data_IF_526273524005
#
_entry.id   IF_526273524005
#
_cell.length_a   1.000
_cell.length_b   1.000
_cell.length_c   1.000
_cell.angle_alpha   90.00
_cell.angle_beta   90.00
_cell.angle_gamma   90.00
#
_symmetry.space_group_name_H-M   'P 1'
#
loop_
_entity.id
_entity.type
_entity.pdbx_description
1 polymer ?
#
# COMPACT_ATOMS: atom_id res chain seq x y z
N UNK A 1 -16.50 -3.26 4.71
CA UNK A 1 -15.96 -2.08 3.60
C UNK A 1 -15.70 -3.29 2.28
N UNK A 2 -16.20 -2.15 1.16
CA UNK A 2 -15.85 -2.92 0.11
C UNK A 2 -15.00 -1.85 -0.67
N UNK A 3 -13.65 -2.15 -1.56
CA UNK A 3 -12.55 -1.04 -1.84
C UNK A 3 -13.21 -1.04 -3.43
N UNK A 4 -13.75 -2.00 -4.46
CA UNK A 4 -14.06 -1.89 -5.71
C UNK A 4 -14.58 -3.70 -5.81
N UNK A 5 -14.94 -4.11 -6.49
CA UNK A 5 -15.08 -5.40 -7.24
C UNK A 5 -14.09 -5.37 -8.28
N UNK A 6 -13.66 -4.43 -8.54
CA UNK A 6 -12.68 -4.31 -9.67
C UNK A 6 -10.79 -4.57 -10.06
N UNK A 7 -10.84 -4.90 -7.91
CA UNK A 7 -9.14 -5.28 -7.58
C UNK A 7 -9.52 -6.45 -8.05
N UNK A 8 -8.43 -6.71 -8.95
CA UNK A 8 -7.25 -7.65 -9.39
C UNK A 8 -6.37 -8.07 -8.40
N UNK A 9 -6.20 -8.83 -7.70
CA UNK A 9 -4.70 -9.66 -6.87
C UNK A 9 -3.76 -10.33 -7.82
N UNK A 10 -2.54 -10.17 -7.91
CA UNK A 10 -1.60 -10.71 -8.48
C UNK A 10 -0.53 -11.15 -7.57
N UNK A 11 -0.28 -12.70 -7.53
CA UNK A 11 0.90 -13.07 -6.73
C UNK A 11 2.01 -12.92 -7.71
N UNK A 12 3.12 -12.78 -6.69
CA UNK A 12 4.44 -12.71 -7.51
C UNK A 12 5.32 -13.48 -6.07
N UNK A 13 6.55 -13.82 -6.77
CA UNK A 13 7.83 -14.80 -6.33
C UNK A 13 7.85 -14.12 -4.48
N UNK A 14 7.90 -12.63 -4.36
CA UNK A 14 8.22 -11.94 -3.26
C UNK A 14 7.39 -11.45 -2.85
N UNK A 15 6.11 -10.80 -3.45
CA UNK A 15 5.06 -9.84 -2.62
C UNK A 15 3.23 -10.39 -3.64
N UNK A 16 2.49 -10.09 -2.83
CA UNK A 16 1.12 -9.74 -3.29
C UNK A 16 0.98 -8.52 -4.10
N UNK A 17 0.35 -7.96 -5.07
CA UNK A 17 -0.36 -7.05 -5.61
C UNK A 17 -1.51 -6.69 -5.63
N UNK A 18 -2.32 -5.61 -5.27
CA UNK A 18 -3.49 -5.74 -5.28
C UNK A 18 -3.92 -4.20 -6.58
N UNK A 19 -4.43 -4.29 -7.54
CA UNK A 19 -3.98 -3.63 -8.62
C UNK A 19 -5.43 -2.97 -8.60
N UNK A 20 -6.08 -1.98 -8.96
CA UNK A 20 -7.12 -1.66 -10.82
C UNK A 20 -6.80 -1.95 -11.70
N UNK A 21 -6.78 0.05 -12.61
CA UNK A 21 -5.83 -0.31 -13.77
C UNK A 21 -4.09 -0.13 -13.54
N UNK A 22 -3.90 0.17 -12.56
CA UNK A 22 -2.78 0.35 -11.90
C UNK A 22 -2.55 -0.15 -10.45
N UNK A 23 -1.15 -0.47 -10.07
CA UNK A 23 -0.86 -1.31 -8.56
C UNK A 23 -0.92 -0.04 -7.69
N UNK A 24 -1.84 -0.23 -6.42
CA UNK A 24 -2.24 -0.10 -5.50
C UNK A 24 -1.75 -0.21 -4.37
N UNK A 25 -1.80 -1.21 -3.74
CA UNK A 25 -0.77 -1.89 -2.45
C UNK A 25 -0.14 -3.09 -3.15
N UNK A 26 1.16 -3.55 -2.42
CA UNK A 26 1.94 -4.55 -2.50
C UNK A 26 2.04 -5.02 -1.15
N UNK A 27 1.72 -5.86 -0.85
CA UNK A 27 1.88 -6.60 0.44
C UNK A 27 2.98 -7.84 0.24
N UNK A 28 4.29 -7.79 1.43
CA UNK A 28 5.41 -8.68 1.22
C UNK A 28 5.32 -9.42 2.55
N UNK A 29 4.78 -10.79 2.79
CA UNK A 29 4.61 -11.45 3.58
C UNK A 29 5.77 -11.90 4.30
N UNK A 30 5.95 -11.26 5.90
CA UNK A 30 7.21 -12.27 6.54
C UNK A 30 6.87 -12.98 7.72
N UNK A 31 7.64 -13.33 7.90
CA UNK A 31 7.71 -14.24 9.22
C UNK A 31 6.86 -13.99 10.51
N UNK A 32 6.78 -12.79 11.01
CA UNK A 32 6.17 -12.22 11.78
C UNK A 32 5.29 -11.01 11.91
N UNK A 33 5.50 -10.59 10.60
CA UNK A 33 4.55 -9.16 10.41
C UNK A 33 3.93 -9.61 8.30
N UNK A 34 2.87 -8.43 8.26
CA UNK A 34 3.22 -8.14 6.58
C UNK A 34 4.31 -6.46 6.65
N UNK A 35 4.86 -6.79 5.39
CA UNK A 35 5.66 -5.30 4.66
C UNK A 35 4.05 -4.84 3.96
N UNK A 36 4.11 -3.66 3.67
CA UNK A 36 2.76 -3.59 2.84
C UNK A 36 3.44 -2.32 2.47
N UNK A 37 3.54 -1.95 1.17
CA UNK A 37 3.97 -0.84 0.11
C UNK A 37 2.76 -0.07 -0.55
N UNK A 38 2.44 1.30 0.18
CA UNK A 38 1.50 2.17 -0.85
C UNK A 38 2.03 2.71 -2.27
N UNK A 39 1.01 2.67 -2.90
CA UNK A 39 1.90 2.95 -4.55
C UNK A 39 1.39 4.05 -4.84
N UNK A 40 2.24 5.33 -4.17
CA UNK A 40 1.78 6.55 -4.45
C UNK A 40 3.35 7.42 -4.21
N UNK A 41 3.71 8.32 -4.53
CA UNK A 41 4.76 9.04 -4.33
C UNK A 41 4.70 9.83 -2.91
N UNK A 42 5.69 9.52 -2.33
CA UNK A 42 6.29 10.77 -1.03
C UNK A 42 5.17 11.97 -1.49
N UNK A 43 4.50 12.60 -0.18
CA UNK A 43 3.71 13.67 -0.07
C UNK A 43 2.75 13.40 -0.70
N UNK A 44 2.11 12.96 -1.22
CA UNK A 44 0.76 12.60 -2.05
C UNK A 44 -0.50 12.26 -0.85
N UNK A 45 -0.27 11.27 -0.11
CA UNK A 45 -0.96 11.04 0.82
C UNK A 45 -0.78 11.80 2.44
N UNK A 46 -2.09 11.74 2.73
CA UNK A 46 -1.95 12.10 4.16
C UNK A 46 -1.49 11.12 5.26
N UNK A 47 -0.88 11.07 5.82
CA UNK A 47 -0.17 10.34 7.00
C UNK A 47 -0.21 10.68 8.60
N UNK A 48 -1.62 11.56 8.93
CA UNK A 48 -1.51 11.90 9.96
C UNK A 48 -1.20 11.23 11.45
N UNK A 49 -0.90 9.67 11.34
CA UNK A 49 -0.43 9.31 12.65
C UNK A 49 1.49 8.72 12.53
N UNK A 50 1.75 9.17 11.18
CA UNK A 50 3.14 8.59 10.77
C UNK A 50 3.85 7.19 11.21
N UNK A 51 2.70 6.54 10.59
CA UNK A 51 2.60 4.84 10.52
C UNK A 51 3.61 4.68 9.32
N UNK A 52 3.98 5.44 8.18
CA UNK A 52 4.52 5.51 7.18
C UNK A 52 5.82 5.78 7.58
N UNK A 53 7.06 4.71 6.46
CA UNK A 53 8.47 5.24 6.07
C UNK A 53 8.79 5.63 4.20
N UNK A 54 9.20 7.17 4.73
CA UNK A 54 9.95 7.34 3.06
C UNK A 54 10.94 5.94 2.59
N UNK A 55 10.82 5.57 1.46
CA UNK A 55 11.35 4.11 0.77
C UNK A 55 11.81 4.74 -0.74
N UNK A 56 11.53 5.80 -0.88
CA UNK A 56 11.84 6.27 -2.51
C UNK A 56 12.90 6.31 -2.66
N UNK A 57 14.13 6.38 -2.09
CA UNK A 57 15.32 6.27 -2.16
C UNK A 57 16.06 4.89 -1.61
N UNK A 58 15.29 3.91 -1.20
CA UNK A 58 15.50 2.53 -0.73
C UNK A 58 15.13 1.29 -1.76
N UNK A 59 16.40 0.20 -2.00
CA UNK A 59 15.76 -0.71 -3.08
C UNK A 59 14.60 -1.57 -2.06
N UNK A 60 12.95 -1.77 -2.92
CA UNK A 60 12.53 -2.55 -2.03
C UNK A 60 11.56 -3.80 -3.47
N UNK A 61 11.18 -4.79 -2.73
CA UNK A 61 10.54 -5.73 -4.16
C UNK A 61 8.91 -5.02 -4.40
N UNK A 62 8.28 -3.92 -3.25
CA UNK A 62 7.24 -3.47 -4.06
C UNK A 62 7.20 -1.96 -4.72
N UNK A 63 6.47 -1.59 -5.01
CA UNK A 63 6.11 -0.37 -6.25
C UNK A 63 5.56 1.08 -5.06
N UNK A 64 6.43 1.98 -5.19
CA UNK A 64 5.84 3.44 -3.92
C UNK A 64 6.36 3.95 -3.49
N UNK A 65 6.15 4.91 -2.72
CA UNK A 65 7.19 5.60 -1.52
C UNK A 65 7.04 5.64 -0.18
N UNK A 66 5.72 4.72 0.21
CA UNK A 66 5.19 4.81 1.32
C UNK A 66 5.51 2.60 1.87
N UNK A 67 5.92 2.94 2.65
CA UNK A 67 6.21 1.72 3.80
C UNK A 67 5.64 1.60 4.98
N UNK A 68 5.08 0.39 5.52
CA UNK A 68 4.47 0.16 6.59
C UNK A 68 4.40 -1.10 7.04
N UNK A 69 4.81 -1.02 8.00
CA UNK A 69 5.20 -2.63 9.28
C UNK A 69 3.64 -2.84 9.66
N UNK A 70 3.17 -3.83 9.52
CA UNK A 70 1.63 -4.51 10.13
C UNK A 70 2.74 -5.84 11.11
N UNK A 71 2.63 -5.79 12.01
CA UNK A 71 2.26 -7.18 13.29
C UNK A 71 1.40 -7.45 13.95
N UNK A 72 0.33 -6.44 14.42
CA UNK A 72 -1.09 -6.36 14.76
C UNK A 72 -2.22 -5.70 13.74
N UNK A 73 -2.84 -6.18 13.94
CA UNK A 73 -4.93 -5.12 13.66
C UNK A 73 -4.95 -4.11 14.39
N UNK A 74 -4.23 -3.51 15.17
CA UNK A 74 -4.83 -2.66 16.12
C UNK A 74 -5.18 -1.38 15.07
N UNK A 75 -4.14 -0.84 13.77
CA UNK A 75 -4.24 0.18 12.93
C UNK A 75 -4.96 -0.12 11.71
N UNK A 76 -5.61 -1.10 11.67
CA UNK A 76 -5.90 -2.13 10.29
C UNK A 76 -6.99 -1.12 9.76
N UNK A 77 -8.39 -0.62 10.35
CA UNK A 77 -8.95 0.45 9.97
C UNK A 77 -8.19 1.89 9.25
N UNK A 78 -7.02 2.58 10.18
CA UNK A 78 -6.01 3.56 9.48
C UNK A 78 -5.59 3.46 8.25
N UNK A 79 -5.20 1.80 8.25
CA UNK A 79 -3.91 1.62 6.98
C UNK A 79 -5.03 1.39 6.06
N UNK A 80 -6.14 0.96 6.47
CA UNK A 80 -7.26 1.03 4.86
C UNK A 80 -7.65 2.28 4.29
N UNK A 81 -7.38 3.48 5.26
CA UNK A 81 -7.98 4.45 5.26
C UNK A 81 -6.67 5.31 4.32
N UNK A 82 -5.25 4.72 4.13
CA UNK A 82 -4.17 5.16 3.47
C UNK A 82 -4.19 4.12 2.48
N UNK A 83 -4.75 3.16 2.13
CA UNK A 83 -5.06 2.68 1.02
C UNK A 83 -6.39 3.61 0.18
N UNK A 84 -7.10 3.84 0.70
CA UNK A 84 -8.32 4.25 0.45
C UNK A 84 -7.64 6.21 -0.66
N UNK A 85 -6.66 6.83 -0.14
CA UNK A 85 -6.35 7.63 -0.39
C UNK A 85 -4.81 7.31 -1.64
N UNK A 86 -4.64 6.06 -1.80
CA UNK A 86 -4.08 6.05 -2.64
C UNK A 86 -5.13 5.62 -4.26
N UNK A 87 -6.03 4.87 -3.78
CA UNK A 87 -6.80 4.59 -5.25
C UNK A 87 -7.70 5.91 -5.82
N UNK A 88 -7.70 7.11 -4.87
CA UNK A 88 -8.10 8.11 -5.42
C UNK A 88 -6.99 9.07 -6.09
N UNK A 89 -5.73 8.61 -5.72
CA UNK A 89 -4.74 9.37 -6.23
C UNK A 89 -4.50 8.62 -7.54
N UNK A 90 -4.69 7.83 -7.78
CA UNK A 90 -4.58 6.41 -8.99
C UNK A 90 -6.02 6.73 -10.24
N UNK A 91 -6.96 6.87 -9.23
CA UNK A 91 -8.06 7.53 -10.15
C UNK A 91 -7.78 9.13 -11.11
N UNK A 92 -7.37 9.58 -10.34
CA UNK A 92 -7.26 11.00 -10.90
C UNK A 92 -6.70 11.29 -11.29
N UNK A 93 -5.14 9.92 -11.90
CA UNK A 93 -3.97 9.91 -13.00
C UNK A 93 -4.80 9.57 -14.22
N UNK A 94 -5.61 10.08 -14.89
CA UNK A 94 -6.26 9.95 -16.05
C UNK A 94 -6.29 11.33 -17.11
#
# INVERSE_FOLDING_TARGET
>A
MNLSDEIELKPTKLYIAFKLNKNIVDIEIQRKSLKIFLNAAWGTIDDSKGRTRNVSNVGHYGNGDYQIQVDNDNDLEYIMSLIKQVVKVKSNSV
#
